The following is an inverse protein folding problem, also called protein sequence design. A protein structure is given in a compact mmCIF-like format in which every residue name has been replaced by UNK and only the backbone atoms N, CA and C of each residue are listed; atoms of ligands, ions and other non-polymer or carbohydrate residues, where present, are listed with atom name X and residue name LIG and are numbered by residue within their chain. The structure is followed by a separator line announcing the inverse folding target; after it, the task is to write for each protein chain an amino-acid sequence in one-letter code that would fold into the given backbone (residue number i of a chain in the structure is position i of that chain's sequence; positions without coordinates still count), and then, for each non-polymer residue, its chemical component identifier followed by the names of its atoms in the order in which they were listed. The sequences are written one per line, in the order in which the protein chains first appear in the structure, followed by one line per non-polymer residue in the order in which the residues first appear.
data_IF_839069615194
#
_entry.id   IF_839069615194
#
_cell.length_a   1.000
_cell.length_b   1.000
_cell.length_c   1.000
_cell.angle_alpha   90.00
_cell.angle_beta   90.00
_cell.angle_gamma   90.00
#
_symmetry.space_group_name_H-M   'P 1'
#
loop_
_entity.id
_entity.type
_entity.pdbx_description
1 polymer ?
#
# COMPACT_ATOMS: atom_id res chain seq x y z
N UNK A 1 6.60 7.96 -14.05
CA UNK A 1 5.65 8.14 -13.97
C UNK A 1 4.96 8.85 -12.48
N UNK A 2 3.80 9.78 -12.81
CA UNK A 2 2.88 10.00 -11.57
C UNK A 2 2.88 8.79 -10.08
N UNK A 3 2.86 8.90 -8.89
CA UNK A 3 2.45 8.75 -7.68
C UNK A 3 0.66 8.21 -8.01
N UNK A 4 0.27 8.70 -7.99
CA UNK A 4 -1.15 8.68 -8.36
C UNK A 4 -1.44 7.77 -9.40
N UNK A 5 -0.60 7.83 -10.35
CA UNK A 5 -1.10 6.72 -11.12
C UNK A 5 -0.79 5.50 -10.95
N UNK A 6 0.15 5.27 -10.64
CA UNK A 6 1.13 4.20 -9.55
C UNK A 6 0.16 3.74 -8.99
N UNK A 7 -0.56 4.49 -8.11
CA UNK A 7 -1.19 4.23 -6.26
C UNK A 7 -2.53 4.47 -6.92
N UNK A 8 -3.43 3.58 -7.01
CA UNK A 8 -4.68 3.97 -7.53
C UNK A 8 -5.69 4.76 -6.59
N UNK A 9 -6.08 3.55 -5.46
CA UNK A 9 -6.68 3.95 -4.37
C UNK A 9 -6.21 2.13 -3.25
N UNK A 10 -6.72 2.75 -2.17
CA UNK A 10 -6.45 2.08 -1.01
C UNK A 10 -7.64 1.00 -1.49
N UNK A 11 -7.43 -0.13 -0.53
CA UNK A 11 -8.65 -1.29 -0.64
C UNK A 11 -8.91 -1.37 1.55
N UNK A 12 -9.79 -0.89 1.69
CA UNK A 12 -10.22 -1.61 3.11
C UNK A 12 -11.35 -2.23 3.08
N UNK A 13 -11.32 -3.84 3.27
CA UNK A 13 -11.84 -5.11 3.47
C UNK A 13 -11.34 -5.30 4.73
N UNK A 14 -12.16 -6.28 5.35
CA UNK A 14 -11.98 -7.26 6.54
C UNK A 14 -10.42 -7.68 6.68
N UNK A 15 -10.06 -8.31 5.42
CA UNK A 15 -8.72 -9.04 5.56
C UNK A 15 -7.52 -7.64 5.42
N UNK A 16 -7.54 -6.86 4.70
CA UNK A 16 -6.75 -5.39 4.81
C UNK A 16 -6.71 -5.35 5.97
N UNK A 17 -8.02 -5.26 6.45
CA UNK A 17 -7.82 -4.38 8.53
C UNK A 17 -6.96 -4.97 9.16
N UNK A 18 -7.40 -6.45 8.92
CA UNK A 18 -6.57 -7.34 9.79
C UNK A 18 -5.15 -7.54 9.74
N UNK A 19 -4.43 -7.37 8.23
CA UNK A 19 -3.35 -7.54 7.74
C UNK A 19 -2.85 -6.28 8.68
N UNK A 20 -3.31 -4.97 8.68
CA UNK A 20 -2.80 -3.73 9.36
C UNK A 20 -2.74 -3.64 10.51
N UNK A 21 -3.60 -4.15 11.35
CA UNK A 21 -3.27 -4.51 12.78
C UNK A 21 -2.55 -5.60 13.38
N UNK A 22 -2.81 -7.10 12.68
CA UNK A 22 -1.68 -7.83 13.15
C UNK A 22 -0.11 -8.10 12.21
N UNK A 23 0.27 -6.94 11.01
CA UNK A 23 1.38 -7.25 10.45
C UNK A 23 2.18 -6.10 9.88
N UNK A 24 1.46 -4.72 10.27
CA UNK A 24 1.93 -3.49 9.99
C UNK A 24 1.55 -3.16 8.25
N UNK A 25 0.77 -3.97 7.90
CA UNK A 25 0.35 -3.64 5.86
C UNK A 25 -0.84 -2.60 5.24
N UNK A 26 -0.57 -2.09 4.49
CA UNK A 26 -2.15 -1.71 3.56
C UNK A 26 -1.96 -2.24 2.45
N UNK A 27 -3.13 -2.61 1.98
CA UNK A 27 -3.52 -3.20 0.50
C UNK A 27 -3.84 -1.99 0.23
N UNK A 28 -2.89 -1.75 -1.71
CA UNK A 28 -3.58 -0.69 -2.41
C UNK A 28 -3.60 -1.52 -3.55
N UNK A 29 -4.58 -0.81 -4.49
CA UNK A 29 -5.02 -0.92 -6.05
C UNK A 29 -4.27 -0.32 -6.79
N UNK A 30 -3.01 -1.01 -7.60
CA UNK A 30 -2.39 -0.58 -8.21
C UNK A 30 -1.97 -0.59 -9.72
N UNK A 31 -1.38 0.38 -10.26
CA UNK A 31 -1.46 -0.08 -11.84
C UNK A 31 -0.51 -1.07 -12.38
N UNK A 32 -1.27 -1.71 -13.63
CA UNK A 32 -0.82 -3.02 -13.76
C UNK A 32 0.55 -3.18 -14.41
N UNK A 33 0.98 -1.73 -14.97
CA UNK A 33 2.39 -2.37 -15.43
C UNK A 33 3.58 -1.25 -14.01
N UNK A 34 2.96 -1.06 -12.62
CA UNK A 34 3.83 -0.75 -11.60
C UNK A 34 4.65 -1.77 -10.95
N UNK A 35 6.06 -2.10 -11.48
CA UNK A 35 6.74 -2.64 -10.46
C UNK A 35 6.58 -2.31 -8.74
N UNK A 36 7.08 -3.24 -8.16
CA UNK A 36 7.72 -3.61 -6.65
C UNK A 36 8.35 -2.56 -6.19
N UNK A 37 9.42 -1.89 -6.78
CA UNK A 37 10.30 -0.58 -6.66
C UNK A 37 9.59 0.60 -6.76
N UNK A 38 9.13 1.12 -8.29
CA UNK A 38 7.55 1.71 -8.18
C UNK A 38 6.85 2.21 -7.49
N UNK A 39 6.08 1.11 -7.15
CA UNK A 39 5.28 1.01 -5.62
C UNK A 39 5.44 1.36 -4.28
N UNK A 40 6.69 1.14 -4.27
CA UNK A 40 7.56 1.32 -2.99
C UNK A 40 8.31 2.57 -2.87
N UNK A 41 8.71 3.44 -3.90
CA UNK A 41 9.03 4.50 -4.22
C UNK A 41 7.63 5.33 -3.90
N UNK A 42 6.91 5.20 -4.44
CA UNK A 42 5.18 5.91 -4.86
C UNK A 42 4.80 6.27 -3.29
N UNK A 43 4.68 5.29 -2.72
CA UNK A 43 4.08 5.10 -1.46
C UNK A 43 5.35 6.15 -0.08
N UNK A 44 6.38 5.67 -0.54
CA UNK A 44 7.18 6.05 0.64
C UNK A 44 7.34 7.83 0.12
N UNK A 45 7.27 7.96 -0.94
CA UNK A 45 7.26 9.87 -1.15
C UNK A 45 5.64 10.24 -1.15
N UNK A 46 4.23 9.60 -1.33
CA UNK A 46 3.11 10.18 -1.10
C UNK A 46 2.92 10.08 0.49
N UNK A 47 3.45 9.33 0.89
CA UNK A 47 3.25 9.48 2.70
C UNK A 47 4.57 9.68 3.78
N UNK A 48 5.66 9.73 3.04
CA UNK A 48 7.08 10.14 3.99
C UNK A 48 7.23 9.29 4.96
N UNK A 49 7.21 7.74 4.30
CA UNK A 49 7.22 6.84 5.22
C UNK A 49 7.93 6.06 5.00
N UNK A 50 8.52 5.06 5.77
CA UNK A 50 9.75 3.82 5.20
C UNK A 50 8.94 2.51 5.02
N UNK A 51 8.90 1.84 4.01
CA UNK A 51 8.43 0.53 3.55
C UNK A 51 9.43 -0.02 3.82
N UNK A 52 9.28 -1.14 4.28
CA UNK A 52 9.75 -2.22 4.71
C UNK A 52 9.84 -3.62 3.69
N UNK A 53 8.68 -3.35 3.07
CA UNK A 53 8.49 -4.71 1.90
C UNK A 53 7.19 -4.73 1.09
N UNK A 54 7.40 -4.73 -0.06
CA UNK A 54 6.19 -4.70 -0.87
C UNK A 54 5.91 -5.81 -1.28
N UNK A 55 4.70 -6.41 -1.43
CA UNK A 55 4.52 -7.84 -2.51
C UNK A 55 3.40 -7.45 -3.43
N UNK A 56 3.75 -8.32 -4.46
CA UNK A 56 2.41 -7.91 -5.41
C UNK A 56 1.61 -8.99 -5.78
N UNK A 57 0.17 -9.09 -6.57
CA UNK A 57 -0.35 -9.91 -6.52
C UNK A 57 -1.65 -9.10 -7.81
N UNK A 58 -1.32 -10.23 -8.75
CA UNK A 58 -2.52 -10.19 -9.82
C UNK A 58 -3.24 -10.99 -10.14
N UNK A 59 -4.38 -10.14 -9.91
CA UNK A 59 -6.36 -11.01 -10.28
C UNK A 59 -6.92 -10.73 -10.92
N UNK A 60 -7.91 -11.25 -12.17
CA UNK A 60 -8.79 -10.91 -12.83
C UNK A 60 -8.07 -9.55 -13.61
N UNK A 61 -6.91 -9.61 -14.00
CA UNK A 61 -6.48 -8.50 -14.68
C UNK A 61 -6.07 -7.09 -14.06
N UNK A 62 -6.09 -7.22 -12.66
CA UNK A 62 -6.05 -6.10 -11.40
C UNK A 62 -4.74 -6.40 -10.65
N UNK A 63 -4.07 -5.66 -10.26
CA UNK A 63 -3.11 -5.37 -9.72
C UNK A 63 -2.39 -5.19 -8.55
N UNK A 64 -3.16 -5.78 -7.09
CA UNK A 64 -2.76 -5.13 -5.46
C UNK A 64 -1.79 -5.45 -5.03
N UNK A 65 -0.98 -4.85 -4.46
CA UNK A 65 0.39 -4.33 -3.44
C UNK A 65 -0.16 -4.39 -2.06
N UNK A 66 0.88 -5.27 -1.46
CA UNK A 66 0.49 -5.54 -0.30
C UNK A 66 1.98 -4.80 0.49
N UNK A 67 1.81 -3.58 0.93
CA UNK A 67 2.72 -2.75 1.58
C UNK A 67 3.20 -2.89 3.13
N UNK A 68 4.04 -3.31 3.66
CA UNK A 68 4.75 -3.28 4.76
C UNK A 68 5.13 -2.78 5.28
N UNK A 69 5.10 -1.42 5.80
CA UNK A 69 5.99 -0.61 6.62
C UNK A 69 6.72 -0.52 7.72
N UNK A 70 7.78 0.21 7.73
CA UNK A 70 8.64 -0.37 8.84
C UNK A 70 7.94 -0.11 10.21
N UNK A 71 8.65 -0.57 11.23
CA UNK A 71 7.73 -0.70 12.67
C UNK A 71 7.59 0.68 13.22
N UNK A 72 8.48 1.70 12.65
CA UNK A 72 8.63 2.91 13.24
C UNK A 72 7.44 3.91 12.90
N UNK A 73 6.73 3.48 11.41
CA UNK A 73 5.77 4.02 10.84
C UNK A 73 4.41 2.67 10.90
N UNK A 74 3.31 3.10 11.92
CA UNK A 74 1.99 2.56 12.06
C UNK A 74 1.21 2.78 10.72
N UNK A 75 0.79 1.29 10.61
CA UNK A 75 -0.01 1.63 9.12
C UNK A 75 -1.37 2.18 9.42
N UNK A 76 -1.26 1.87 11.09
CA UNK A 76 -3.28 2.58 11.47
C UNK A 76 -3.30 4.18 11.20
N UNK A 77 -1.82 4.96 11.64
CA UNK A 77 -1.75 6.24 11.52
C UNK A 77 -2.25 6.61 9.43
N UNK A 78 -1.31 5.49 8.77
CA UNK A 78 -1.37 5.78 7.07
C UNK A 78 -2.93 5.83 6.61
N UNK A 79 -3.32 4.90 7.45
CA UNK A 79 -5.21 4.39 7.07
C UNK A 79 -6.29 5.89 7.46
N UNK A 80 -5.61 6.14 8.67
CA UNK A 80 -6.38 7.30 9.44
C UNK A 80 -5.85 9.16 8.13
N UNK A 81 -4.78 8.80 7.62
CA UNK A 81 -4.43 9.50 6.58
C UNK A 81 -5.75 9.52 5.60
N UNK A 82 -5.55 8.63 5.25
CA UNK A 82 -6.54 8.12 3.51
C UNK A 82 -7.42 7.99 3.80
N UNK A 83 -8.05 8.38 4.98
CA UNK A 83 -9.71 8.08 5.44
C UNK A 83 -10.42 6.79 5.68
N UNK A 84 -9.74 5.47 5.93
CA UNK A 84 -10.23 4.25 5.48
C UNK A 84 -10.52 3.89 7.36
N UNK A 85 -10.17 4.91 8.05
CA UNK A 85 -10.57 4.68 9.52
C UNK A 85 -11.31 5.90 10.42
#
# INVERSE_FOLDING_TARGET
MDNYKIIKHPLSTEKSIRLMESQNKLVFMVDIDADKKMIKKAVEEMFKVKVEDVNVYIQKGMKKAYVKFAQENPAIDIATQLGLM
#
